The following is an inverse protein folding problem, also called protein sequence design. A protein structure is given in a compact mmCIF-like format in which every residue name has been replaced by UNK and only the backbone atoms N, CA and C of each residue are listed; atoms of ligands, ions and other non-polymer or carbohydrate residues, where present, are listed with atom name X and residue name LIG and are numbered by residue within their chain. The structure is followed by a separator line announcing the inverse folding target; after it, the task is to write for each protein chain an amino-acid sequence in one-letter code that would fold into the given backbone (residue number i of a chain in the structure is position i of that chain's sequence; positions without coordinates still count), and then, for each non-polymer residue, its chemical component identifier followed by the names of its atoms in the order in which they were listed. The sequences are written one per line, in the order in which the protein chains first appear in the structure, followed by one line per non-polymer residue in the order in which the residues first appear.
data_IF_126742421745
#
_entry.id   IF_126742421745
#
_cell.length_a   1.000
_cell.length_b   1.000
_cell.length_c   1.000
_cell.angle_alpha   90.00
_cell.angle_beta   90.00
_cell.angle_gamma   90.00
#
_symmetry.space_group_name_H-M   'P 1'
#
loop_
_entity.id
_entity.type
_entity.pdbx_description
1 polymer ?
#
# COMPACT_ATOMS: atom_id res chain seq x y z
N UNK A 1 5.39 -12.94 -24.55
CA UNK A 1 4.49 -11.99 -25.62
C UNK A 1 3.67 -11.02 -24.78
N UNK A 2 2.77 -9.79 -25.06
CA UNK A 2 1.59 -9.20 -24.26
C UNK A 2 0.97 -10.14 -24.02
N UNK A 3 0.32 -10.99 -24.82
CA UNK A 3 -0.52 -11.75 -24.70
C UNK A 3 -0.44 -12.62 -23.44
N UNK A 4 0.67 -13.42 -23.20
CA UNK A 4 0.63 -14.00 -22.66
C UNK A 4 1.08 -13.36 -20.87
N UNK A 5 1.38 -12.48 -21.26
CA UNK A 5 1.09 -11.51 -19.77
C UNK A 5 -0.46 -11.33 -19.27
N UNK A 6 -1.11 -10.73 -20.25
CA UNK A 6 -2.70 -10.68 -19.73
C UNK A 6 -3.41 -12.45 -19.75
N UNK A 7 -2.75 -13.32 -20.64
CA UNK A 7 -3.58 -14.96 -20.25
C UNK A 7 -2.66 -15.35 -19.05
N UNK A 8 -2.08 -15.02 -17.97
CA UNK A 8 -1.37 -15.11 -16.91
C UNK A 8 -2.96 -15.76 -16.05
N UNK A 9 -2.23 -17.37 -15.28
CA UNK A 9 -3.71 -17.71 -14.53
C UNK A 9 -4.09 -17.13 -13.20
N UNK A 10 -2.87 -16.43 -12.89
CA UNK A 10 -3.00 -15.62 -11.25
C UNK A 10 -3.01 -14.00 -11.68
N UNK A 11 -3.72 -13.78 -12.87
CA UNK A 11 -3.90 -12.12 -12.85
C UNK A 11 -4.72 -11.50 -12.39
N UNK A 12 -5.52 -11.91 -11.30
CA UNK A 12 -6.82 -11.86 -10.48
C UNK A 12 -5.95 -11.98 -9.28
N UNK A 13 -4.82 -12.65 -9.22
CA UNK A 13 -4.29 -12.19 -7.67
C UNK A 13 -3.52 -11.21 -7.05
N UNK A 14 -3.13 -11.30 -6.14
CA UNK A 14 -2.63 -9.99 -6.24
C UNK A 14 -3.16 -8.80 -5.21
N UNK A 15 -4.55 -8.59 -5.40
CA UNK A 15 -5.42 -7.57 -5.70
C UNK A 15 -5.38 -6.68 -4.37
N UNK A 16 -4.64 -5.58 -4.11
CA UNK A 16 -4.36 -5.26 -3.25
C UNK A 16 -5.66 -4.59 -2.25
N UNK A 17 -5.23 -4.41 -1.06
CA UNK A 17 -6.52 -3.93 0.23
C UNK A 17 -6.42 -2.41 -0.42
N UNK A 18 -7.27 -1.65 -0.28
CA UNK A 18 -7.95 -0.04 -0.39
C UNK A 18 -7.38 0.56 0.53
N UNK A 19 -6.56 1.30 0.21
CA UNK A 19 -5.35 2.37 0.52
C UNK A 19 -5.15 3.05 2.34
N UNK A 20 -6.56 3.07 2.53
CA UNK A 20 -7.21 3.62 3.78
C UNK A 20 -6.69 2.16 4.73
N UNK A 21 -6.91 1.07 4.54
CA UNK A 21 -6.81 -0.42 4.99
C UNK A 21 -5.42 -0.31 5.32
N UNK A 22 -4.73 -0.17 4.11
CA UNK A 22 -3.57 -0.25 4.18
C UNK A 22 -2.67 0.52 5.28
N UNK A 23 -2.89 2.11 5.31
CA UNK A 23 -3.01 3.04 6.09
C UNK A 23 -3.23 2.52 7.57
N UNK A 24 -4.07 2.04 7.85
CA UNK A 24 -4.57 1.72 9.29
C UNK A 24 -3.62 0.54 9.46
N UNK A 25 -3.25 -0.51 8.36
CA UNK A 25 -1.78 -1.36 8.97
C UNK A 25 -0.75 -0.57 9.52
N UNK A 26 -0.71 0.39 8.62
CA UNK A 26 0.77 1.12 9.26
C UNK A 26 0.68 1.78 10.63
N UNK A 27 -0.43 2.02 10.60
CA UNK A 27 -0.66 2.89 12.82
C UNK A 27 -1.19 1.53 13.50
N UNK A 28 -1.49 0.54 13.26
CA UNK A 28 -1.56 -0.94 14.22
C UNK A 28 -0.55 -1.54 14.53
N UNK A 29 0.88 -1.04 13.44
CA UNK A 29 2.07 -1.77 13.79
C UNK A 29 2.67 -0.59 14.65
N UNK A 30 2.23 0.80 14.61
CA UNK A 30 2.95 1.73 15.47
C UNK A 30 3.63 2.88 14.93
N UNK A 31 3.53 2.78 13.50
CA UNK A 31 3.88 4.02 12.93
C UNK A 31 2.70 5.06 13.36
N UNK A 32 3.28 6.56 13.31
CA UNK A 32 2.52 7.69 13.63
C UNK A 32 2.64 8.38 12.10
N UNK A 33 1.99 9.17 12.25
CA UNK A 33 1.67 10.47 10.92
C UNK A 33 1.67 9.92 9.97
N UNK A 34 0.34 8.88 9.72
CA UNK A 34 0.64 8.24 8.46
C UNK A 34 -0.73 8.54 7.85
N UNK A 35 -0.15 8.70 6.79
CA UNK A 35 -0.90 9.69 5.60
C UNK A 35 -0.06 9.46 4.17
N UNK A 36 -1.43 9.72 3.09
CA UNK A 36 -0.65 9.70 1.87
C UNK A 36 -0.26 10.90 1.12
N UNK A 37 0.88 10.81 0.72
CA UNK A 37 1.89 11.90 0.00
C UNK A 37 1.08 12.08 -1.66
N UNK A 38 0.85 11.20 -2.35
CA UNK A 38 0.40 11.18 -3.56
C UNK A 38 -0.42 10.28 -3.91
N UNK A 39 -1.72 10.09 -4.58
CA UNK A 39 -2.47 9.23 -5.13
C UNK A 39 -2.55 10.00 -6.62
N UNK A 40 -2.93 8.68 -7.82
CA UNK A 40 -3.16 8.95 -8.81
C UNK A 40 -3.91 7.93 -9.65
N UNK A 41 -4.81 8.11 -9.83
CA UNK A 41 -5.79 6.60 -9.81
C UNK A 41 -5.45 5.36 -9.06
N UNK A 42 -5.35 4.34 -9.51
CA UNK A 42 -5.16 3.09 -8.68
C UNK A 42 -3.59 2.68 -7.59
N UNK A 43 -2.74 4.07 -7.92
CA UNK A 43 -1.20 4.09 -7.56
C UNK A 43 -1.38 5.56 -6.06
N UNK A 44 -0.85 4.88 -4.86
CA UNK A 44 -0.70 5.80 -4.24
C UNK A 44 1.23 5.60 -3.58
N UNK A 45 1.48 6.55 -3.09
CA UNK A 45 2.40 7.23 -2.08
C UNK A 45 2.25 7.13 -0.66
N UNK A 46 1.94 6.18 0.07
CA UNK A 46 1.60 6.65 1.42
C UNK A 46 2.38 6.11 2.17
N UNK A 47 2.70 6.36 3.61
CA UNK A 47 3.75 6.14 4.84
C UNK A 47 3.18 6.91 5.98
N UNK A 48 4.27 6.46 7.03
CA UNK A 48 4.25 6.99 8.24
C UNK A 48 5.71 7.05 9.07
N UNK A 49 5.86 7.55 10.21
CA UNK A 49 7.23 7.89 10.61
C UNK A 49 7.30 6.62 11.92
N UNK A 50 8.54 6.13 11.82
CA UNK A 50 8.60 5.29 13.16
C UNK A 50 8.95 6.10 14.36
N UNK A 51 8.42 6.10 15.76
CA UNK A 51 8.67 6.78 16.80
C UNK A 51 10.13 6.16 16.80
N UNK A 52 10.58 7.70 17.26
CA UNK A 52 12.05 7.18 17.97
C UNK A 52 12.01 6.29 19.01
N UNK A 53 13.03 5.25 19.06
CA UNK A 53 13.00 4.71 20.48
C UNK A 53 13.57 5.47 21.77
N UNK A 54 12.64 5.83 22.47
CA UNK A 54 12.78 6.70 23.91
C UNK A 54 11.90 8.05 23.69
N UNK A 55 10.80 8.13 23.08
CA UNK A 55 9.89 9.74 23.03
C UNK A 55 8.59 8.78 24.03
#
# INVERSE_FOLDING_TARGET
MARDYYARADKDAGVLAPLEVQCDWLRNIGFENVECFLKMQELAVFGGQRPAIGA
#
